data_IF_189287696317
#
_entry.id   IF_189287696317
#
_cell.length_a   1.000
_cell.length_b   1.000
_cell.length_c   1.000
_cell.angle_alpha   90.00
_cell.angle_beta   90.00
_cell.angle_gamma   90.00
#
_symmetry.space_group_name_H-M   'P 1'
#
loop_
_entity.id
_entity.type
_entity.pdbx_description
1 polymer ?
#
# COMPACT_ATOMS: atom_id res chain seq x y z
N UNK A 1 6.15 -6.94 -2.45
CA UNK A 1 5.15 -7.07 -1.67
C UNK A 1 3.88 -8.27 -2.00
N UNK A 2 3.50 -8.50 -3.35
CA UNK A 2 2.67 -9.80 -4.00
C UNK A 2 3.33 -10.75 -2.40
N UNK A 3 4.62 -10.97 -2.29
CA UNK A 3 4.68 -12.34 -1.95
C UNK A 3 4.47 -12.55 0.08
N UNK A 4 4.46 -10.97 -0.16
CA UNK A 4 4.55 -10.36 1.48
C UNK A 4 3.14 -10.38 1.82
N UNK A 5 1.76 -10.15 0.62
CA UNK A 5 0.82 -10.39 0.80
C UNK A 5 -0.19 -11.48 0.83
N UNK A 6 0.62 -12.52 0.16
CA UNK A 6 0.01 -13.62 0.09
C UNK A 6 0.04 -14.83 1.45
N UNK A 7 1.68 -14.30 1.91
CA UNK A 7 1.88 -14.79 2.83
C UNK A 7 1.87 -14.24 4.45
N UNK A 8 1.42 -13.26 4.46
CA UNK A 8 1.27 -12.43 5.64
C UNK A 8 0.64 -13.09 6.87
N UNK A 9 1.11 -13.35 7.77
CA UNK A 9 1.52 -14.59 9.17
C UNK A 9 2.37 -15.04 8.91
N UNK A 10 3.05 -15.60 8.17
CA UNK A 10 4.26 -16.03 8.12
C UNK A 10 5.38 -15.12 7.58
N UNK A 11 5.53 -13.59 7.97
CA UNK A 11 6.26 -12.93 7.87
C UNK A 11 8.09 -13.24 8.40
N UNK A 12 8.83 -13.85 7.71
CA UNK A 12 10.52 -13.65 8.54
C UNK A 12 10.83 -12.09 8.91
N UNK A 13 11.19 -12.20 9.48
CA UNK A 13 12.84 -10.76 9.90
C UNK A 13 13.01 -10.53 8.44
N UNK A 14 13.42 -10.78 7.72
CA UNK A 14 14.32 -10.54 6.35
C UNK A 14 13.03 -9.62 5.53
N UNK A 15 11.68 -10.09 5.47
CA UNK A 15 10.61 -9.50 4.85
C UNK A 15 10.40 -7.84 5.51
N UNK A 16 10.60 -8.10 6.82
CA UNK A 16 10.88 -6.59 7.28
C UNK A 16 11.69 -5.88 7.42
N UNK A 17 12.95 -6.42 7.05
CA UNK A 17 14.43 -5.43 6.52
C UNK A 17 14.17 -5.16 5.28
N UNK A 18 13.64 -5.73 4.00
CA UNK A 18 13.41 -5.47 2.58
C UNK A 18 12.76 -4.78 2.82
N UNK A 19 10.69 -4.40 3.46
CA UNK A 19 10.25 -3.38 3.50
C UNK A 19 10.43 -2.14 4.33
N UNK A 20 11.02 -2.15 5.63
CA UNK A 20 11.91 -0.94 5.87
C UNK A 20 12.87 -0.45 5.02
N UNK A 21 13.72 -1.15 4.09
CA UNK A 21 14.46 -0.46 3.77
C UNK A 21 13.67 0.28 2.64
N UNK A 22 12.88 -0.53 1.79
CA UNK A 22 12.11 0.23 0.37
C UNK A 22 11.29 1.32 0.79
N UNK A 23 10.76 1.43 1.85
CA UNK A 23 10.22 2.39 2.62
C UNK A 23 11.43 4.01 2.97
N UNK A 24 12.59 3.58 3.34
CA UNK A 24 13.53 4.66 3.64
C UNK A 24 13.88 5.16 2.25
N UNK A 25 14.06 4.40 1.43
CA UNK A 25 14.45 5.06 -0.10
C UNK A 25 13.32 5.43 -0.35
N UNK A 26 12.17 5.34 -0.47
CA UNK A 26 11.00 6.02 -0.74
C UNK A 26 11.10 7.66 -0.41
N UNK A 27 10.84 7.18 1.19
CA UNK A 27 10.60 8.48 1.83
C UNK A 27 11.92 9.81 2.14
N UNK A 28 13.28 8.95 1.54
CA UNK A 28 14.33 10.45 1.59
C UNK A 28 13.83 10.62 -0.06
N UNK A 29 13.74 9.77 -0.99
CA UNK A 29 13.99 10.22 -2.51
C UNK A 29 12.51 11.46 -2.82
N UNK A 30 11.19 11.18 -1.98
CA UNK A 30 10.61 12.39 -1.72
C UNK A 30 11.07 13.39 -1.05
N UNK A 31 11.38 13.05 -0.13
CA UNK A 31 12.30 14.85 0.49
C UNK A 31 13.26 14.85 -0.01
N UNK A 32 14.06 14.89 -1.01
CA UNK A 32 15.26 15.47 -2.20
C UNK A 32 14.35 15.96 -3.43
N UNK A 33 13.15 15.18 -3.64
CA UNK A 33 12.37 15.89 -4.85
C UNK A 33 11.62 17.07 -4.53
N UNK A 34 11.65 18.06 -5.63
CA UNK A 34 10.45 19.15 -5.82
C UNK A 34 9.44 18.96 -6.19
N UNK A 35 8.16 19.21 -5.19
CA UNK A 35 7.20 18.50 -5.44
C UNK A 35 6.28 17.37 -4.31
N UNK A 36 5.47 17.15 -4.04
CA UNK A 36 4.21 16.59 -3.48
C UNK A 36 4.34 15.01 -3.69
N UNK A 37 4.52 15.18 -5.28
CA UNK A 37 4.64 13.53 -5.82
C UNK A 37 6.34 13.12 -6.27
N UNK A 38 6.18 11.80 -6.69
CA UNK A 38 7.86 11.49 -6.96
C UNK A 38 7.84 11.68 -8.68
N UNK A 39 7.00 12.16 -9.22
CA UNK A 39 7.12 13.11 -10.50
C UNK A 39 7.29 14.18 -10.35
N UNK A 40 6.75 15.27 -9.14
CA UNK A 40 7.34 16.83 -9.02
C UNK A 40 5.85 16.98 -8.53
N UNK A 41 5.18 17.98 -9.53
CA UNK A 41 4.08 19.04 -9.16
C UNK A 41 2.44 17.93 -9.09
N UNK A 42 2.66 16.77 -9.93
CA UNK A 42 1.32 15.73 -10.85
C UNK A 42 2.01 14.55 -10.37
N UNK A 43 0.84 13.45 -10.12
CA UNK A 43 1.27 12.24 -10.31
C UNK A 43 1.77 11.72 -11.69
N UNK A 44 2.56 10.76 -11.32
CA UNK A 44 3.57 10.12 -12.92
C UNK A 44 3.62 9.09 -12.56
N UNK A 45 4.82 8.08 -13.69
CA UNK A 45 4.61 6.99 -13.78
C UNK A 45 4.60 5.84 -12.34
N UNK A 46 6.34 6.39 -11.61
CA UNK A 46 6.36 5.93 -10.31
C UNK A 46 5.36 6.23 -9.69
N UNK A 47 4.64 7.41 -9.58
CA UNK A 47 3.95 7.59 -8.10
C UNK A 47 2.30 6.27 -8.67
N UNK A 48 2.24 6.17 -9.69
CA UNK A 48 1.12 5.07 -10.27
C UNK A 48 0.82 3.64 -9.93
N UNK A 49 2.62 3.66 -9.84
CA UNK A 49 3.01 2.20 -10.38
C UNK A 49 3.30 1.59 -9.04
N UNK A 50 3.59 2.44 -7.74
CA UNK A 50 3.49 1.60 -6.59
C UNK A 50 2.37 1.97 -5.92
N UNK A 51 1.58 2.60 -6.39
CA UNK A 51 -0.19 3.27 -5.52
C UNK A 51 -0.75 2.08 -5.27
N UNK A 52 -0.74 0.84 -6.07
CA UNK A 52 -1.48 -0.21 -5.72
C UNK A 52 -0.91 -0.95 -4.44
N UNK A 53 0.35 -1.17 -4.33
CA UNK A 53 0.61 -1.50 -2.99
C UNK A 53 0.22 -0.76 -1.53
N UNK A 54 0.51 0.27 -2.02
CA UNK A 54 0.40 1.32 -0.47
C UNK A 54 -1.45 1.60 -0.40
N UNK A 55 -1.87 1.39 -1.53
CA UNK A 55 -3.19 1.73 -0.94
C UNK A 55 -3.46 0.35 0.20
N UNK A 56 -3.07 -0.48 -0.39
CA UNK A 56 -3.46 -2.14 0.80
C UNK A 56 -2.39 -2.27 2.02
N UNK A 57 -1.81 -1.38 2.06
CA UNK A 57 -0.75 -1.32 3.13
C UNK A 57 -1.19 -1.69 4.37
N UNK A 58 -2.54 -1.08 4.39
CA UNK A 58 -3.32 -1.55 6.14
C UNK A 58 -3.68 -2.82 5.81
N UNK A 59 -3.83 -3.55 4.83
CA UNK A 59 -3.69 -5.06 5.17
C UNK A 59 -2.56 -5.30 6.25
N UNK A 60 -0.84 -4.77 6.64
CA UNK A 60 -0.26 -5.24 7.32
C UNK A 60 -0.68 -4.96 8.90
N UNK A 61 -1.74 -3.90 9.22
CA UNK A 61 -1.70 -4.33 10.62
C UNK A 61 -3.00 -4.95 11.09
N UNK A 62 -3.12 -5.91 10.39
CA UNK A 62 -4.05 -7.05 11.17
C UNK A 62 -3.60 -8.10 11.17
N UNK A 63 -2.26 -8.21 11.12
CA UNK A 63 -1.17 -9.17 10.86
C UNK A 63 -0.13 -9.30 11.84
N UNK A 64 -0.68 -7.66 12.81
CA UNK A 64 0.76 -7.58 13.43
C UNK A 64 1.67 -6.41 13.12
N UNK A 65 1.81 -6.35 11.75
CA UNK A 65 2.72 -5.93 11.45
C UNK A 65 3.08 -4.31 10.91
N UNK A 66 2.20 -3.78 11.48
CA UNK A 66 2.03 -2.15 12.08
C UNK A 66 3.21 -1.79 12.26
N UNK A 67 3.75 -2.26 12.87
CA UNK A 67 5.33 -1.29 13.24
C UNK A 67 6.26 -1.09 12.13
N UNK A 68 6.08 -1.55 10.74
CA UNK A 68 6.71 -1.09 9.69
C UNK A 68 6.33 -0.01 9.09
N UNK A 69 5.01 0.77 9.49
CA UNK A 69 4.23 1.63 9.09
C UNK A 69 4.21 2.56 10.07
N UNK A 70 5.40 3.08 10.64
CA UNK A 70 5.59 4.47 11.56
C UNK A 70 5.47 5.72 10.54
N UNK A 71 4.48 6.44 11.16
CA UNK A 71 3.61 7.53 10.90
C UNK A 71 4.88 8.90 10.84
N UNK A 72 5.62 8.58 11.87
CA UNK A 72 6.61 9.51 12.24
C UNK A 72 7.77 9.25 11.68
N UNK A 73 8.27 8.38 11.14
CA UNK A 73 9.41 8.12 10.37
C UNK A 73 9.22 8.23 8.79
N UNK A 74 8.00 7.87 8.02
CA UNK A 74 7.60 8.28 7.19
C UNK A 74 6.38 9.42 6.62
N UNK A 75 7.32 10.64 7.13
CA UNK A 75 5.93 11.65 7.12
C UNK A 75 5.78 12.41 5.75
N UNK A 76 6.72 12.27 4.58
CA UNK A 76 6.39 12.47 3.30
C UNK A 76 5.85 11.68 2.42
N UNK A 77 6.06 10.26 2.91
CA UNK A 77 5.42 9.19 2.52
C UNK A 77 3.91 8.95 2.84
N UNK A 78 3.26 9.21 4.03
CA UNK A 78 1.72 9.63 4.60
C UNK A 78 1.35 10.60 4.13
N UNK A 79 2.05 11.95 3.54
CA UNK A 79 1.18 12.92 2.95
C UNK A 79 1.29 12.81 1.22
N UNK A 80 2.29 11.97 0.83
CA UNK A 80 1.88 11.34 -0.47
C UNK A 80 0.96 10.53 -0.64
N UNK A 81 0.53 9.70 0.09
CA UNK A 81 -0.67 8.63 0.44
C UNK A 81 -1.64 9.34 0.31
N UNK A 82 -2.09 10.80 0.80
CA UNK A 82 -3.48 11.11 1.48
C UNK A 82 -3.36 11.54 -0.08
N UNK A 83 -2.60 12.67 -0.56
CA UNK A 83 -2.72 13.17 -1.71
C UNK A 83 -3.20 12.34 -3.05
N UNK A 84 -2.25 11.02 -2.72
CA UNK A 84 -2.62 9.97 -4.23
C UNK A 84 -4.02 9.41 -4.00
N UNK A 85 -4.42 9.25 -2.96
CA UNK A 85 -6.25 8.65 -2.53
C UNK A 85 -7.05 10.22 -3.03
N UNK A 86 -6.82 11.36 -2.74
CA UNK A 86 -7.56 12.21 -3.25
C UNK A 86 -7.53 12.91 -5.17
N UNK A 87 -6.71 11.72 -6.20
CA UNK A 87 -6.72 11.80 -7.16
C UNK A 87 -7.46 11.63 -7.67
N UNK A 88 -7.90 11.92 -8.75
CA UNK A 88 -9.30 11.56 -9.89
C UNK A 88 -9.06 9.97 -9.99
N UNK A 89 -8.18 9.74 -10.98
CA UNK A 89 -7.21 8.38 -11.28
C UNK A 89 -7.56 7.58 -10.39
N UNK A 90 -6.80 7.76 -9.57
CA UNK A 90 -6.88 6.79 -8.03
C UNK A 90 -8.15 6.19 -7.32
N UNK A 91 -8.86 8.15 -7.48
CA UNK A 91 -10.41 7.49 -6.67
C UNK A 91 -11.13 6.80 -7.69
N UNK A 92 -11.50 6.85 -8.62
CA UNK A 92 -11.98 5.70 -9.65
C UNK A 92 -11.63 4.04 -8.87
N UNK A 93 -10.80 3.77 -9.10
CA UNK A 93 -10.32 2.33 -8.65
C UNK A 93 -10.02 2.54 -7.55
N UNK A 94 -10.16 3.45 -6.35
CA UNK A 94 -9.77 3.04 -4.76
C UNK A 94 -10.72 2.16 -4.16
N UNK A 95 -10.30 1.09 -3.16
CA UNK A 95 -11.42 0.19 -2.81
C UNK A 95 -10.44 0.57 -1.15
N UNK A 96 -12.08 0.24 -0.52
CA UNK A 96 -11.61 0.50 1.13
C UNK A 96 -11.14 -1.07 1.71
N UNK A 97 -10.04 -0.61 2.60
CA UNK A 97 -9.55 -1.96 3.04
C UNK A 97 -10.11 -3.58 3.19
N UNK A 98 -11.63 -2.65 3.82
CA UNK A 98 -12.14 -4.08 3.96
C UNK A 98 -12.39 -5.43 2.44
N UNK A 99 -12.34 -4.63 1.69
CA UNK A 99 -12.41 -5.12 0.17
C UNK A 99 -11.13 -6.35 0.01
N UNK A 100 -10.10 -5.19 0.24
CA UNK A 100 -9.06 -6.25 0.17
C UNK A 100 -8.60 -7.00 1.52
N UNK A 101 -9.58 -6.66 2.74
CA UNK A 101 -9.72 -7.75 3.46
C UNK A 101 -10.10 -8.78 3.66
N UNK A 102 -11.38 -9.06 2.96
CA UNK A 102 -12.18 -9.82 2.40
C UNK A 102 -11.74 -10.64 1.66
N UNK A 103 -11.35 -10.51 -0.23
CA UNK A 103 -10.42 -10.94 -0.87
C UNK A 103 -9.34 -12.00 -0.49
N UNK A 104 -8.44 -11.14 0.69
CA UNK A 104 -7.53 -11.80 0.88
C UNK A 104 -7.78 -13.19 1.74
N UNK A 105 -8.73 -12.97 2.38
CA UNK A 105 -9.39 -14.30 3.66
C UNK A 105 -9.79 -15.68 2.45
N UNK A 106 -10.06 -14.92 1.63
CA UNK A 106 -11.24 -15.72 0.20
C UNK A 106 -9.96 -16.73 -0.55
N UNK A 107 -9.43 -15.78 -1.13
CA UNK A 107 -7.75 -16.05 -1.29
C UNK A 107 -7.46 -17.64 -0.59
N UNK A 108 -7.11 -17.21 1.00
CA UNK A 108 -6.28 -17.86 1.73
C UNK A 108 -7.42 -19.28 2.01
N UNK A 109 -8.55 -19.40 1.83
CA UNK A 109 -9.65 -20.37 2.13
C UNK A 109 -9.34 -21.29 0.66
N UNK A 110 -8.68 -20.99 -0.15
CA UNK A 110 -8.22 -21.44 -1.32
C UNK A 110 -9.87 -21.51 -2.45
N UNK A 111 -10.71 -20.47 -1.79
CA UNK A 111 -11.65 -19.85 -2.72
C UNK A 111 -11.81 -18.82 -2.90
N UNK A 112 -11.19 -18.27 -3.91
CA UNK A 112 -10.90 -16.84 -3.49
C UNK A 112 -12.39 -16.36 -4.67
N UNK A 113 -12.59 -14.97 -3.82
CA UNK A 113 -13.83 -14.37 -4.92
C UNK A 113 -13.77 -13.03 -5.44
N UNK A 114 -13.66 -13.42 -6.68
CA UNK A 114 -13.02 -12.61 -7.84
C UNK A 114 -14.05 -11.48 -7.86
N UNK A 115 -15.67 -12.00 -7.37
CA UNK A 115 -16.79 -10.81 -7.61
C UNK A 115 -17.15 -10.09 -6.51
N UNK A 116 -16.64 -10.34 -5.87
CA UNK A 116 -16.74 -9.33 -4.13
C UNK A 116 -17.28 -8.43 -4.26
N UNK A 117 -16.80 -7.18 -5.39
CA UNK A 117 -17.10 -5.95 -5.18
C UNK A 117 -18.86 -6.09 -6.03
N UNK A 118 -18.93 -6.85 -7.10
CA UNK A 118 -20.15 -6.51 -7.76
C UNK A 118 -20.98 -7.44 -6.91
N UNK A 119 -20.88 -8.57 -5.82
CA UNK A 119 -21.81 -8.93 -5.21
C UNK A 119 -21.91 -8.16 -3.85
N UNK A 120 -21.33 -6.98 -3.55
CA UNK A 120 -21.23 -6.10 -2.58
C UNK A 120 -22.22 -5.38 -2.55
N UNK A 121 -23.57 -4.94 -3.77
CA UNK A 121 -24.27 -4.10 -4.09
C UNK A 121 -25.64 -4.43 -3.66
#
# INVERSE_FOLDING_TARGET
MYRVMVNVGRISLDDDEAISNGLNTFERELGNRAGPFFSGSKPGMLDYMIWPWCERADILKLFGNQHLLKKEKYKKLMEWRIRMAEEPTVKKSLLDSDYHIKYLQSYRAGMPDYDLILNSK
#
